data_IF_431395037044
#
_entry.id   IF_431395037044
#
_cell.length_a   1.000
_cell.length_b   1.000
_cell.length_c   1.000
_cell.angle_alpha   90.00
_cell.angle_beta   90.00
_cell.angle_gamma   90.00
#
_symmetry.space_group_name_H-M   'P 1'
#
loop_
_entity.id
_entity.type
_entity.pdbx_description
1 polymer ?
#
# COMPACT_ATOMS: atom_id res chain seq x y z
N UNK A 1 3.06 65.64 92.50
CA UNK A 1 3.88 64.83 91.52
C UNK A 1 3.36 63.29 91.93
N UNK A 2 2.34 63.53 90.94
CA UNK A 2 2.46 62.56 89.71
C UNK A 2 2.57 61.22 89.77
N UNK A 3 1.07 60.48 90.05
CA UNK A 3 0.54 59.98 89.08
C UNK A 3 1.47 58.82 88.32
N UNK A 4 1.11 57.43 88.17
CA UNK A 4 0.23 56.74 87.55
C UNK A 4 -0.01 55.21 87.98
N UNK A 5 -1.22 54.78 88.57
CA UNK A 5 -1.76 53.43 89.12
C UNK A 5 -1.79 52.46 87.66
N UNK A 6 -1.66 51.03 88.26
CA UNK A 6 -2.28 50.12 87.67
C UNK A 6 -1.76 49.40 86.21
N UNK A 7 -1.70 47.97 86.52
CA UNK A 7 -2.10 46.52 86.04
C UNK A 7 -1.53 45.95 85.03
N UNK A 8 -0.52 44.61 84.80
CA UNK A 8 -0.75 43.44 84.04
C UNK A 8 -1.37 43.23 83.18
N UNK A 9 -1.00 42.80 81.85
CA UNK A 9 -1.54 42.52 81.27
C UNK A 9 -1.93 40.92 80.51
N UNK A 10 -2.69 40.40 80.95
CA UNK A 10 -3.32 39.08 80.96
C UNK A 10 -2.97 38.59 79.42
N UNK A 11 -1.98 37.46 79.85
CA UNK A 11 -1.45 36.59 78.22
C UNK A 11 -3.09 36.66 77.44
N UNK A 12 -4.08 37.13 77.26
CA UNK A 12 -4.94 35.97 76.70
C UNK A 12 -5.33 37.18 75.04
N UNK A 13 -5.61 36.48 73.90
CA UNK A 13 -6.13 36.91 72.89
C UNK A 13 -4.95 37.29 71.43
N UNK A 14 -3.97 37.02 71.13
CA UNK A 14 -3.35 36.68 69.98
C UNK A 14 -4.30 35.82 68.75
N UNK A 15 -5.24 34.72 69.01
CA UNK A 15 -5.51 33.82 68.59
C UNK A 15 -7.18 34.45 68.07
N UNK A 16 -7.15 34.90 67.57
CA UNK A 16 -8.57 35.67 66.90
C UNK A 16 -8.58 35.97 65.51
N UNK A 17 -7.83 36.10 64.90
CA UNK A 17 -7.73 36.67 63.86
C UNK A 17 -7.17 36.06 62.18
N UNK A 18 -7.39 34.45 62.35
CA UNK A 18 -6.88 33.82 61.12
C UNK A 18 -7.94 32.99 61.09
N UNK A 19 -8.73 32.08 60.04
CA UNK A 19 -10.03 30.80 60.16
C UNK A 19 -8.75 29.88 59.95
N UNK A 20 -7.10 29.56 60.74
CA UNK A 20 -6.68 28.43 60.36
C UNK A 20 -6.47 27.65 61.84
N UNK A 21 -7.38 27.76 62.80
CA UNK A 21 -7.64 27.14 64.43
C UNK A 21 -8.42 26.18 64.26
N UNK A 22 -9.48 25.45 63.55
CA UNK A 22 -10.01 24.07 63.18
C UNK A 22 -9.89 23.33 62.20
N UNK A 23 -8.74 22.74 61.87
CA UNK A 23 -8.58 21.30 61.38
C UNK A 23 -8.15 19.96 61.74
N UNK A 24 -8.79 19.72 61.98
CA UNK A 24 -8.59 18.00 62.72
C UNK A 24 -6.96 17.36 61.95
N UNK A 25 -6.20 17.33 63.27
CA UNK A 25 -5.17 16.44 62.66
C UNK A 25 -4.92 15.52 61.31
N UNK A 26 -6.37 14.95 61.28
CA UNK A 26 -6.42 14.11 59.98
C UNK A 26 -5.87 15.06 58.88
N UNK A 27 -6.92 16.56 58.49
CA UNK A 27 -6.83 17.22 57.54
C UNK A 27 -5.62 18.42 57.16
N UNK A 28 -5.00 18.36 58.23
CA UNK A 28 -3.49 18.69 58.34
C UNK A 28 -2.67 17.42 57.70
N UNK A 29 -2.69 16.40 58.25
CA UNK A 29 -1.85 15.20 57.16
C UNK A 29 -2.40 14.96 55.59
N UNK A 30 -3.52 15.15 55.46
CA UNK A 30 -3.92 15.04 54.09
C UNK A 30 -3.43 16.03 53.31
N UNK A 31 -3.74 17.60 53.56
CA UNK A 31 -2.88 18.75 53.40
C UNK A 31 -1.41 18.43 53.14
N UNK A 32 -0.30 18.07 53.80
CA UNK A 32 0.50 17.61 53.80
C UNK A 32 1.08 16.94 52.82
N UNK A 33 0.45 15.68 52.62
CA UNK A 33 0.56 14.16 51.77
C UNK A 33 -0.02 15.22 50.72
N UNK A 34 -1.00 15.88 50.43
CA UNK A 34 -1.68 16.33 48.95
C UNK A 34 0.07 17.42 48.21
N UNK A 35 0.64 18.43 49.27
CA UNK A 35 1.64 19.30 49.13
C UNK A 35 2.70 18.55 48.75
N UNK A 36 3.07 17.54 49.15
CA UNK A 36 4.15 16.30 48.89
C UNK A 36 3.79 15.51 47.58
N UNK A 37 2.59 15.29 47.16
CA UNK A 37 2.58 14.27 45.62
C UNK A 37 2.54 15.08 45.14
N UNK A 38 2.28 16.53 44.58
CA UNK A 38 2.10 17.37 43.98
C UNK A 38 3.56 17.65 43.74
N UNK A 39 4.36 18.46 44.69
CA UNK A 39 5.87 18.18 44.35
C UNK A 39 6.92 17.02 43.81
N UNK A 40 6.27 15.95 44.24
CA UNK A 40 6.28 14.48 43.34
C UNK A 40 5.96 14.45 41.75
N UNK A 41 5.22 15.03 41.50
CA UNK A 41 4.76 14.66 40.72
C UNK A 41 4.42 16.05 39.55
N UNK A 42 5.45 17.64 40.14
CA UNK A 42 6.29 18.44 39.37
C UNK A 42 7.60 17.86 39.34
N UNK A 43 8.24 17.37 40.07
CA UNK A 43 9.66 17.00 40.29
C UNK A 43 9.77 15.95 38.81
N UNK A 44 8.45 14.86 39.12
CA UNK A 44 9.09 14.02 37.95
C UNK A 44 8.66 13.97 36.21
N UNK A 45 7.47 15.41 36.80
CA UNK A 45 6.88 16.02 35.30
C UNK A 45 8.35 16.87 34.51
N UNK A 46 9.24 17.99 35.24
CA UNK A 46 10.29 18.37 35.07
C UNK A 46 10.96 17.57 34.55
N UNK A 47 11.60 16.86 35.52
CA UNK A 47 12.72 15.71 34.84
C UNK A 47 12.19 14.71 33.34
N UNK A 48 11.32 14.61 33.14
CA UNK A 48 10.23 14.08 32.05
C UNK A 48 10.68 14.85 30.86
N UNK A 49 10.12 16.10 31.44
CA UNK A 49 10.36 17.55 29.85
C UNK A 49 11.97 17.76 30.21
N UNK A 50 12.51 17.52 30.84
CA UNK A 50 14.26 17.75 30.93
C UNK A 50 14.63 16.74 29.82
N UNK A 51 14.57 15.28 29.98
CA UNK A 51 15.03 13.96 29.82
C UNK A 51 14.26 13.92 27.89
N UNK A 52 13.19 14.64 27.41
CA UNK A 52 12.61 14.70 26.32
C UNK A 52 13.73 15.99 25.78
N UNK A 53 13.94 16.65 26.18
CA UNK A 53 14.79 17.86 25.89
C UNK A 53 15.97 17.26 25.28
N UNK A 54 16.50 16.35 26.58
CA UNK A 54 17.83 15.85 26.27
C UNK A 54 18.50 14.76 24.53
N UNK A 55 16.86 14.00 24.44
CA UNK A 55 16.98 13.16 23.05
C UNK A 55 16.75 13.86 21.59
N UNK A 56 16.62 15.33 21.67
CA UNK A 56 17.33 15.69 20.14
C UNK A 56 18.18 16.16 20.10
N UNK A 57 18.53 15.43 19.09
CA UNK A 57 20.13 15.59 18.45
C UNK A 57 20.09 16.84 17.30
N UNK A 58 18.98 17.21 17.03
CA UNK A 58 19.39 18.58 16.36
C UNK A 58 19.47 18.34 14.72
N UNK A 59 19.42 19.33 13.62
CA UNK A 59 19.51 19.43 12.61
C UNK A 59 20.46 18.82 11.91
N UNK A 60 21.38 19.60 12.40
CA UNK A 60 22.89 19.08 11.65
C UNK A 60 23.10 17.55 11.93
N UNK A 61 23.34 17.25 12.98
CA UNK A 61 23.42 15.58 13.27
C UNK A 61 22.30 14.86 12.60
N UNK A 62 20.41 15.38 12.30
CA UNK A 62 19.92 14.60 11.13
C UNK A 62 20.22 14.55 9.90
N UNK A 63 20.94 16.05 9.34
CA UNK A 63 21.68 16.01 7.82
C UNK A 63 22.39 15.01 7.78
N UNK A 64 23.69 15.17 8.93
CA UNK A 64 24.63 14.30 8.75
C UNK A 64 24.54 13.02 8.70
N UNK A 65 23.54 12.10 9.26
CA UNK A 65 22.75 10.94 9.03
C UNK A 65 22.13 10.24 7.72
N UNK A 66 21.47 11.48 7.08
CA UNK A 66 20.69 11.27 5.71
C UNK A 66 21.72 11.39 4.96
N UNK A 67 22.83 12.10 4.72
CA UNK A 67 23.68 12.46 4.04
C UNK A 67 24.81 10.88 4.04
N UNK A 68 24.74 10.21 4.83
CA UNK A 68 25.66 9.04 5.20
C UNK A 68 24.84 8.21 4.24
N UNK A 69 23.21 8.10 5.03
CA UNK A 69 22.58 7.34 4.33
C UNK A 69 22.75 7.23 2.89
N UNK A 70 22.22 8.27 2.43
CA UNK A 70 22.78 8.40 0.97
C UNK A 70 23.90 8.31 -0.09
N UNK A 71 24.72 8.21 0.98
CA UNK A 71 26.43 7.58 0.41
C UNK A 71 26.05 6.14 0.56
N UNK A 72 26.07 5.47 1.56
CA UNK A 72 25.81 4.23 1.50
C UNK A 72 24.80 3.66 0.66
N UNK A 73 23.67 4.40 0.16
CA UNK A 73 22.63 3.78 -0.73
C UNK A 73 23.51 3.97 -2.32
N UNK A 74 24.51 4.76 -2.83
CA UNK A 74 24.80 4.79 -3.71
C UNK A 74 23.97 5.54 -4.85
N UNK A 75 23.00 6.40 -4.24
CA UNK A 75 22.40 7.54 -5.19
C UNK A 75 22.34 8.45 -5.13
N UNK A 76 22.52 9.22 -6.27
CA UNK A 76 22.74 10.52 -6.54
C UNK A 76 22.49 11.57 -6.07
N UNK A 77 21.58 11.57 -4.69
CA UNK A 77 20.96 12.63 -3.66
C UNK A 77 21.16 13.89 -3.15
N UNK A 78 20.41 15.09 -3.38
CA UNK A 78 21.49 16.12 -2.20
C UNK A 78 20.12 15.99 -1.52
N UNK A 79 20.64 16.28 0.49
CA UNK A 79 19.76 16.70 1.17
C UNK A 79 19.99 18.08 1.25
N UNK A 80 18.55 18.96 1.07
CA UNK A 80 18.29 19.96 1.31
C UNK A 80 17.71 20.25 2.72
N UNK A 81 17.16 21.65 2.78
CA UNK A 81 16.84 22.04 4.01
C UNK A 81 16.54 21.12 5.30
N UNK A 82 16.86 21.02 6.23
CA UNK A 82 16.41 20.18 7.80
C UNK A 82 15.71 20.96 8.65
N UNK A 83 14.40 21.22 8.61
CA UNK A 83 13.51 22.28 9.34
C UNK A 83 12.71 21.50 10.76
N UNK A 84 12.70 21.89 11.57
CA UNK A 84 12.26 21.57 13.31
C UNK A 84 10.21 21.67 12.58
N UNK A 85 9.72 20.54 12.67
CA UNK A 85 8.32 20.20 12.38
C UNK A 85 7.85 19.80 13.42
N UNK A 86 7.14 20.28 14.70
CA UNK A 86 6.84 19.72 16.01
C UNK A 86 7.46 18.70 16.67
N UNK A 87 7.54 17.64 16.69
CA UNK A 87 7.94 16.27 17.38
C UNK A 87 9.02 15.22 16.04
N UNK A 88 9.01 16.19 15.00
CA UNK A 88 9.72 15.30 13.75
C UNK A 88 10.59 16.62 12.83
N UNK A 89 11.81 16.34 12.48
CA UNK A 89 12.45 16.78 11.24
C UNK A 89 12.11 16.65 9.63
N UNK A 90 11.71 17.98 9.01
CA UNK A 90 11.41 18.00 7.63
C UNK A 90 12.58 17.67 7.25
N UNK A 91 12.89 16.96 6.19
CA UNK A 91 14.34 16.81 5.63
C UNK A 91 13.52 17.11 4.08
N UNK A 92 14.45 17.84 3.44
CA UNK A 92 14.44 18.14 1.91
C UNK A 92 14.89 17.13 1.25
N UNK A 93 14.99 16.22 0.18
CA UNK A 93 15.75 15.13 -0.59
C UNK A 93 15.73 15.25 -1.83
N UNK A 94 16.62 16.15 -2.24
CA UNK A 94 16.68 16.52 -3.60
C UNK A 94 17.36 15.67 -4.70
N UNK A 95 16.40 14.88 -5.67
CA UNK A 95 17.20 14.31 -6.85
C UNK A 95 17.00 14.61 -8.07
N UNK A 96 17.40 15.64 -8.80
CA UNK A 96 17.53 16.23 -10.11
C UNK A 96 16.72 17.20 -9.79
N UNK A 97 15.23 17.14 -10.54
CA UNK A 97 14.30 18.77 -10.70
C UNK A 97 13.36 18.12 -9.55
N UNK A 98 13.50 16.59 -9.05
CA UNK A 98 12.27 16.62 -7.86
C UNK A 98 12.64 16.14 -6.66
N UNK A 99 11.48 17.07 -5.60
CA UNK A 99 12.11 17.25 -4.28
C UNK A 99 11.29 16.51 -3.55
N UNK A 100 11.60 15.57 -3.10
CA UNK A 100 11.04 14.68 -2.15
C UNK A 100 11.33 15.03 -0.36
N UNK A 101 10.08 15.03 0.52
CA UNK A 101 10.25 15.15 1.82
C UNK A 101 10.43 13.67 2.61
N UNK A 102 10.97 13.99 3.52
CA UNK A 102 11.15 12.85 4.64
C UNK A 102 11.33 13.57 5.72
N UNK A 103 10.61 12.63 6.89
CA UNK A 103 10.51 13.02 8.43
C UNK A 103 11.10 11.96 9.09
N UNK A 104 12.27 12.64 9.89
CA UNK A 104 12.79 12.00 11.26
C UNK A 104 12.29 12.35 12.29
N UNK A 105 12.55 11.19 13.43
CA UNK A 105 12.76 11.66 14.44
C UNK A 105 13.50 12.47 15.23
N UNK A 106 13.20 13.31 16.41
CA UNK A 106 14.07 13.99 16.88
C UNK A 106 15.18 13.91 17.63
N UNK A 107 15.40 12.28 17.54
CA UNK A 107 16.58 11.41 18.29
C UNK A 107 17.08 10.88 17.31
N UNK A 108 16.85 10.80 16.02
CA UNK A 108 17.12 10.55 14.65
C UNK A 108 17.32 8.43 14.54
N UNK A 109 16.38 8.16 15.30
CA UNK A 109 16.11 6.79 15.22
C UNK A 109 15.34 6.05 14.00
N UNK A 110 14.25 7.16 13.87
CA UNK A 110 13.00 6.70 12.57
C UNK A 110 13.25 7.34 11.87
N UNK A 111 13.18 7.28 10.51
CA UNK A 111 13.14 7.31 9.22
C UNK A 111 11.39 7.24 8.90
N UNK A 112 10.80 8.18 8.80
CA UNK A 112 9.17 8.10 8.00
C UNK A 112 9.34 8.73 6.50
N UNK A 113 9.39 8.16 5.27
CA UNK A 113 9.64 8.36 3.98
C UNK A 113 7.83 8.71 2.90
N UNK A 114 7.36 8.38 4.26
CA UNK A 114 5.58 9.29 3.43
C UNK A 114 4.67 9.45 4.90
N UNK A 115 4.57 10.81 5.26
CA UNK A 115 3.58 10.73 6.12
C UNK A 115 2.53 11.77 5.41
N UNK A 116 1.54 11.11 5.73
CA UNK A 116 -0.17 11.39 5.30
C UNK A 116 -0.48 11.88 6.54
N UNK A 117 -0.93 13.54 6.26
CA UNK A 117 -1.84 14.00 7.22
C UNK A 117 -3.42 13.22 7.22
N UNK A 118 -3.86 13.51 8.45
CA UNK A 118 -5.50 12.99 8.61
C UNK A 118 -6.29 14.44 7.68
N UNK A 119 -5.69 15.08 7.40
CA UNK A 119 -6.55 16.14 6.25
C UNK A 119 -6.28 15.59 4.78
N UNK A 120 -5.37 15.39 4.32
CA UNK A 120 -5.06 14.26 3.34
C UNK A 120 -5.85 13.52 3.00
N UNK A 121 -5.67 12.30 4.23
CA UNK A 121 -6.81 11.14 4.14
C UNK A 121 -7.97 11.23 4.23
N UNK A 122 -8.24 12.44 5.34
CA UNK A 122 -9.91 12.74 4.39
C UNK A 122 -10.20 13.32 3.26
N UNK A 123 -9.26 14.31 3.01
CA UNK A 123 -9.47 14.77 1.58
C UNK A 123 -9.44 13.76 0.32
N UNK A 124 -8.35 12.56 0.81
CA UNK A 124 -8.29 11.44 0.17
C UNK A 124 -10.21 10.43 0.26
N UNK A 125 -10.34 10.85 1.35
CA UNK A 125 -11.76 9.97 1.30
C UNK A 125 -12.99 10.87 1.38
N UNK A 126 -12.60 11.90 0.89
CA UNK A 126 -13.80 12.75 0.61
C UNK A 126 -13.87 12.43 -1.22
N UNK A 127 -12.74 12.49 -1.97
CA UNK A 127 -12.30 11.86 -3.22
C UNK A 127 -12.85 11.23 -3.29
N UNK A 128 -12.46 9.82 -2.75
CA UNK A 128 -12.66 8.49 -2.45
C UNK A 128 -14.29 8.34 -2.54
N UNK A 129 -15.16 9.16 -2.14
CA UNK A 129 -16.74 9.10 -1.81
C UNK A 129 -17.58 9.16 -2.70
N UNK A 130 -16.95 10.91 -3.30
CA UNK A 130 -17.52 11.53 -4.54
C UNK A 130 -17.85 11.19 -5.59
N UNK A 131 -16.98 9.93 -6.03
CA UNK A 131 -17.38 8.68 -7.13
C UNK A 131 -16.81 7.42 -7.19
N UNK A 132 -17.80 6.81 -5.76
CA UNK A 132 -18.30 5.29 -6.45
C UNK A 132 -19.63 4.94 -6.85
N UNK A 133 -18.79 5.51 -8.35
CA UNK A 133 -20.89 4.96 -8.75
C UNK A 133 -21.33 3.46 -8.20
N UNK A 134 -22.18 3.55 -7.67
CA UNK A 134 -22.83 2.04 -6.99
C UNK A 134 -22.64 1.00 -7.63
N UNK A 135 -21.99 -0.41 -7.31
CA UNK A 135 -21.84 -0.90 -7.93
C UNK A 135 -22.44 -1.45 -9.56
N UNK A 136 -21.98 -1.23 -10.34
CA UNK A 136 -22.39 -1.33 -11.35
C UNK A 136 -22.74 -2.83 -12.06
N UNK A 137 -24.07 -3.04 -12.05
CA UNK A 137 -24.59 -4.52 -12.13
C UNK A 137 -23.83 -5.22 -13.28
N UNK A 138 -23.56 -6.37 -13.03
CA UNK A 138 -22.45 -7.41 -14.13
C UNK A 138 -23.81 -7.51 -15.26
N UNK A 139 -23.53 -7.31 -16.57
CA UNK A 139 -24.74 -7.89 -17.40
C UNK A 139 -24.74 -9.16 -17.30
N UNK A 140 -25.51 -9.87 -17.47
CA UNK A 140 -25.86 -11.83 -17.30
C UNK A 140 -25.68 -11.88 -19.08
N UNK A 141 -25.56 -12.92 -19.42
CA UNK A 141 -24.87 -13.58 -20.65
C UNK A 141 -24.89 -15.08 -20.69
N UNK A 142 -25.06 -15.96 -21.40
CA UNK A 142 -24.84 -17.39 -21.61
C UNK A 142 -23.54 -17.91 -21.47
N UNK A 143 -22.52 -16.96 -21.83
CA UNK A 143 -21.08 -17.19 -22.33
C UNK A 143 -20.21 -16.13 -21.81
N UNK A 144 -20.43 -15.79 -20.42
CA UNK A 144 -19.40 -14.83 -19.98
C UNK A 144 -18.26 -14.14 -20.72
N UNK A 145 -18.07 -13.12 -20.88
CA UNK A 145 -16.87 -12.68 -21.25
C UNK A 145 -15.87 -12.21 -20.09
N UNK A 146 -14.62 -12.72 -19.55
CA UNK A 146 -13.98 -12.74 -18.50
C UNK A 146 -12.48 -12.10 -19.20
N UNK A 147 -12.71 -10.95 -18.86
CA UNK A 147 -10.58 -10.17 -18.83
C UNK A 147 -10.12 -9.87 -17.75
N UNK A 148 -9.06 -10.29 -17.51
CA UNK A 148 -8.19 -10.07 -16.45
C UNK A 148 -7.33 -9.52 -16.90
N UNK A 149 -6.64 -8.10 -16.72
CA UNK A 149 -5.67 -7.37 -16.13
C UNK A 149 -4.45 -7.34 -15.51
N UNK A 150 -3.22 -7.83 -16.27
CA UNK A 150 -2.22 -8.21 -15.06
C UNK A 150 -0.54 -6.90 -15.64
N UNK A 151 -0.08 -7.14 -15.00
CA UNK A 151 1.24 -6.90 -15.10
C UNK A 151 2.07 -8.04 -14.43
N UNK A 152 1.75 -8.72 -15.33
CA UNK A 152 3.25 -10.29 -15.36
C UNK A 152 4.07 -10.56 -13.78
N UNK A 153 4.46 -9.31 -13.76
CA UNK A 153 5.43 -9.47 -12.18
C UNK A 153 4.68 -8.47 -11.05
N UNK A 154 3.27 -7.80 -11.16
CA UNK A 154 2.81 -7.23 -10.13
C UNK A 154 2.73 -8.34 -9.11
N UNK A 155 2.67 -8.37 -7.89
CA UNK A 155 2.50 -9.27 -6.56
C UNK A 155 0.84 -9.44 -6.50
N UNK A 156 0.19 -8.24 -6.78
CA UNK A 156 -1.08 -8.63 -6.29
C UNK A 156 -1.98 -9.22 -7.95
N UNK A 157 -1.23 -9.49 -9.27
CA UNK A 157 -1.01 -9.79 -10.22
C UNK A 157 -1.59 -10.97 -10.69
N UNK A 158 -0.82 -11.46 -10.11
CA UNK A 158 0.47 -12.94 -10.20
C UNK A 158 -0.57 -13.40 -9.07
N UNK A 159 -1.26 -13.16 -7.63
CA UNK A 159 -1.74 -13.68 -6.87
C UNK A 159 -3.66 -13.91 -7.93
N UNK A 160 -3.71 -12.63 -8.23
CA UNK A 160 -5.13 -12.86 -9.27
C UNK A 160 -5.15 -13.93 -10.25
N UNK A 161 -4.09 -14.30 -10.71
CA UNK A 161 -4.17 -15.38 -11.80
C UNK A 161 -3.92 -16.67 -10.96
N UNK A 162 -3.47 -17.05 -9.76
CA UNK A 162 -3.54 -17.88 -9.21
C UNK A 162 -4.79 -18.18 -8.79
N UNK A 163 -5.75 -17.43 -8.57
CA UNK A 163 -6.76 -17.45 -7.78
C UNK A 163 -7.79 -18.05 -9.07
N UNK A 164 -7.36 -16.98 -10.22
CA UNK A 164 -8.80 -17.37 -11.53
C UNK A 164 -8.55 -18.86 -12.09
N UNK A 165 -6.96 -19.59 -12.16
CA UNK A 165 -6.49 -20.40 -12.89
C UNK A 165 -7.32 -21.64 -12.54
N UNK A 166 -8.32 -21.96 -10.76
CA UNK A 166 -9.02 -23.01 -10.78
C UNK A 166 -10.47 -22.50 -11.03
N UNK A 167 -10.84 -21.90 -11.10
CA UNK A 167 -11.96 -20.89 -11.65
C UNK A 167 -12.28 -21.43 -12.94
N UNK A 168 -11.09 -20.80 -13.84
CA UNK A 168 -11.13 -21.49 -15.14
C UNK A 168 -10.81 -23.18 -15.70
N UNK A 169 -9.95 -23.87 -14.93
CA UNK A 169 -10.41 -25.40 -14.71
C UNK A 169 -11.98 -25.84 -14.47
N UNK A 170 -12.18 -25.25 -13.81
CA UNK A 170 -13.61 -25.84 -13.68
C UNK A 170 -15.09 -25.03 -14.68
N UNK A 171 -14.81 -23.95 -15.06
CA UNK A 171 -16.07 -23.38 -16.13
C UNK A 171 -15.61 -23.86 -17.09
N UNK A 172 -13.48 -24.55 -17.86
CA UNK A 172 -13.80 -24.61 -18.86
C UNK A 172 -14.11 -24.05 -20.14
N UNK A 173 -14.66 -24.17 -21.15
CA UNK A 173 -14.88 -23.42 -22.28
C UNK A 173 -16.32 -22.60 -22.05
N UNK A 174 -17.36 -22.84 -21.05
CA UNK A 174 -18.72 -21.94 -20.61
C UNK A 174 -18.26 -20.54 -20.33
N UNK A 175 -16.82 -20.03 -20.52
CA UNK A 175 -16.48 -18.89 -20.03
C UNK A 175 -15.71 -18.47 -21.71
N UNK A 176 -15.82 -16.50 -21.88
CA UNK A 176 -14.41 -16.49 -22.76
C UNK A 176 -13.16 -16.09 -22.04
N UNK A 177 -12.68 -16.22 -21.81
CA UNK A 177 -11.50 -15.89 -20.93
C UNK A 177 -10.44 -15.23 -21.79
N UNK A 178 -10.28 -14.19 -21.38
CA UNK A 178 -8.91 -13.62 -22.07
C UNK A 178 -7.71 -12.60 -21.04
N UNK A 179 -6.55 -13.02 -20.85
CA UNK A 179 -5.68 -12.50 -20.00
C UNK A 179 -5.36 -11.19 -20.92
N UNK A 180 -5.53 -10.52 -19.81
CA UNK A 180 -4.81 -8.62 -20.88
C UNK A 180 -3.77 -8.29 -20.08
N UNK A 181 -3.07 -7.05 -21.02
CA UNK A 181 -1.97 -6.30 -20.48
C UNK A 181 -2.54 -5.20 -20.03
N UNK A 182 -2.21 -4.65 -18.65
CA UNK A 182 -2.10 -2.76 -17.80
C UNK A 182 -1.40 -2.15 -19.55
N UNK A 183 -1.54 -1.05 -20.00
CA UNK A 183 -0.88 -0.35 -20.84
C UNK A 183 0.56 0.46 -20.32
N UNK A 184 0.82 0.06 -19.33
CA UNK A 184 1.97 0.67 -18.90
C UNK A 184 2.70 -0.34 -17.56
N UNK A 185 4.33 -0.43 -18.06
CA UNK A 185 4.90 -1.30 -17.14
C UNK A 185 5.91 -0.54 -15.66
N UNK A 186 5.57 -1.85 -14.95
CA UNK A 186 6.22 -0.99 -13.41
C UNK A 186 7.60 -1.94 -13.46
N UNK A 187 7.67 -3.10 -14.03
CA UNK A 187 9.16 -3.92 -13.15
C UNK A 187 9.89 -4.57 -14.44
N UNK A 188 10.09 -3.29 -15.44
CA UNK A 188 11.22 -3.14 -16.12
C UNK A 188 11.12 -4.49 -17.20
N UNK A 189 12.08 -4.66 -18.25
CA UNK A 189 12.07 -5.38 -19.10
C UNK A 189 11.40 -7.13 -18.60
N UNK A 190 11.80 -7.80 -18.00
CA UNK A 190 11.25 -8.92 -17.41
C UNK A 190 9.80 -8.78 -17.75
N UNK A 191 9.28 -7.85 -16.87
CA UNK A 191 8.02 -7.67 -17.74
C UNK A 191 7.72 -7.24 -18.91
N UNK A 192 8.14 -6.72 -19.83
CA UNK A 192 7.57 -6.31 -20.66
C UNK A 192 7.90 -7.69 -21.88
N UNK A 193 8.93 -8.71 -21.75
CA UNK A 193 8.84 -10.12 -22.19
C UNK A 193 8.10 -11.14 -21.60
N UNK A 194 7.60 -11.18 -20.61
CA UNK A 194 6.62 -12.30 -20.05
C UNK A 194 5.54 -11.50 -20.77
N UNK A 195 4.87 -10.43 -20.39
CA UNK A 195 4.03 -9.91 -21.23
C UNK A 195 3.33 -10.12 -22.62
N UNK A 196 4.83 -9.80 -23.57
CA UNK A 196 4.54 -10.11 -24.82
C UNK A 196 4.34 -11.68 -25.05
N UNK A 197 5.48 -12.58 -24.19
CA UNK A 197 5.35 -14.14 -24.10
C UNK A 197 3.95 -14.52 -23.36
N UNK A 198 3.20 -14.38 -22.75
CA UNK A 198 1.67 -14.94 -22.12
C UNK A 198 0.81 -14.11 -23.72
N UNK A 199 1.21 -12.94 -24.01
CA UNK A 199 -0.24 -12.73 -25.01
C UNK A 199 0.17 -13.61 -26.24
N UNK A 200 1.39 -13.69 -26.60
CA UNK A 200 1.51 -14.86 -27.60
C UNK A 200 0.79 -16.14 -27.61
N UNK A 201 1.44 -16.47 -26.47
CA UNK A 201 0.72 -18.00 -25.56
C UNK A 201 -0.75 -17.89 -25.68
N UNK A 202 -1.44 -17.10 -25.24
CA UNK A 202 -2.79 -16.86 -25.57
C UNK A 202 -3.13 -17.00 -27.26
N UNK A 203 -2.74 -15.94 -27.96
CA UNK A 203 -2.87 -16.09 -29.52
C UNK A 203 -2.85 -17.00 -30.08
N UNK A 204 -1.54 -17.47 -29.68
CA UNK A 204 -0.91 -19.21 -30.67
C UNK A 204 -1.07 -20.18 -29.92
N UNK A 205 -1.36 -20.47 -29.10
CA UNK A 205 -1.74 -21.79 -28.50
C UNK A 205 -2.81 -21.79 -27.04
N UNK A 206 -3.55 -21.07 -26.94
CA UNK A 206 -4.53 -20.66 -26.09
C UNK A 206 -4.83 -21.73 -24.96
N UNK A 207 -4.81 -23.00 -25.46
CA UNK A 207 -5.44 -24.03 -24.59
C UNK A 207 -4.16 -24.22 -23.52
N UNK A 208 -2.74 -23.66 -23.66
CA UNK A 208 -1.74 -24.03 -23.53
C UNK A 208 -1.28 -22.97 -21.84
N UNK A 209 -1.76 -21.71 -22.16
CA UNK A 209 -2.22 -20.74 -21.74
C UNK A 209 -1.89 -21.04 -19.79
N UNK A 210 -3.11 -21.90 -19.34
CA UNK A 210 -3.84 -22.13 -17.79
C UNK A 210 -2.27 -22.84 -17.63
N UNK A 211 -1.76 -23.66 -18.44
CA UNK A 211 -0.52 -24.87 -17.86
C UNK A 211 0.54 -24.01 -17.71
N UNK A 212 1.11 -22.92 -18.67
CA UNK A 212 1.96 -22.08 -18.88
C UNK A 212 2.05 -21.54 -16.89
N UNK A 213 0.98 -20.72 -17.18
CA UNK A 213 1.01 -19.69 -15.88
C UNK A 213 1.02 -20.21 -15.07
N UNK A 214 0.35 -21.63 -14.53
CA UNK A 214 0.43 -22.61 -13.17
C UNK A 214 1.93 -22.61 -12.94
N UNK A 215 2.70 -23.22 -14.42
CA UNK A 215 4.67 -23.25 -14.25
C UNK A 215 4.87 -22.47 -13.44
N UNK A 216 4.89 -21.12 -14.66
CA UNK A 216 4.91 -19.54 -14.19
C UNK A 216 5.30 -19.34 -12.97
N UNK A 217 3.71 -19.16 -12.39
CA UNK A 217 3.56 -18.39 -11.02
C UNK A 217 4.11 -19.18 -10.08
N UNK A 218 3.96 -20.50 -10.24
CA UNK A 218 5.28 -20.98 -9.01
C UNK A 218 6.20 -21.22 -9.17
N UNK A 219 7.16 -21.09 -10.04
CA UNK A 219 8.35 -21.03 -10.16
C UNK A 219 9.11 -20.09 -9.86
N UNK A 220 8.41 -18.81 -10.72
CA UNK A 220 8.72 -17.54 -10.61
C UNK A 220 10.05 -17.02 -11.86
N UNK A 221 10.41 -15.86 -11.53
CA UNK A 221 11.11 -15.16 -12.46
C UNK A 221 12.83 -16.26 -12.75
N UNK A 222 12.61 -16.11 -14.25
CA UNK A 222 13.48 -16.62 -15.15
C UNK A 222 13.44 -18.22 -15.44
N UNK A 223 11.96 -19.10 -15.04
CA UNK A 223 11.63 -19.80 -15.21
C UNK A 223 10.68 -20.21 -16.73
N UNK A 224 10.57 -19.12 -17.19
CA UNK A 224 10.34 -19.08 -18.61
C UNK A 224 10.18 -19.91 -19.80
N UNK A 225 11.06 -20.26 -19.77
CA UNK A 225 11.50 -21.64 -20.98
C UNK A 225 11.32 -22.71 -20.10
N UNK A 226 11.28 -23.09 -19.01
CA UNK A 226 11.48 -24.19 -18.47
C UNK A 226 10.20 -24.48 -18.48
N UNK A 227 9.28 -23.75 -18.36
CA UNK A 227 6.84 -23.66 -17.96
C UNK A 227 6.96 -23.73 -19.52
N UNK A 228 7.45 -22.92 -20.42
CA UNK A 228 7.26 -23.15 -22.35
C UNK A 228 7.19 -24.90 -22.26
N UNK A 229 8.58 -25.30 -21.80
CA UNK A 229 9.36 -26.92 -22.26
C UNK A 229 8.05 -27.90 -21.15
N UNK A 230 7.72 -27.90 -20.21
CA UNK A 230 6.48 -28.72 -19.10
C UNK A 230 5.28 -28.42 -19.70
N UNK A 231 4.64 -27.29 -20.71
CA UNK A 231 3.80 -26.82 -21.36
C UNK A 231 3.60 -27.20 -22.11
N UNK A 232 4.47 -27.91 -22.80
CA UNK A 232 4.43 -28.40 -24.34
C UNK A 232 4.48 -27.57 -25.63
N UNK A 233 4.68 -26.25 -25.12
CA UNK A 233 4.38 -25.14 -26.33
C UNK A 233 5.89 -24.88 -26.81
N UNK A 234 5.18 -24.76 -28.16
CA UNK A 234 6.29 -24.75 -29.53
C UNK A 234 6.65 -23.52 -29.21
N UNK A 235 8.03 -23.33 -29.31
CA UNK A 235 8.82 -21.46 -28.77
C UNK A 235 8.80 -20.77 -30.17
N UNK A 236 9.06 -21.65 -31.52
CA UNK A 236 8.76 -21.32 -32.41
C UNK A 236 8.20 -20.18 -33.15
N UNK A 237 6.81 -20.21 -32.48
CA UNK A 237 5.50 -20.06 -33.00
C UNK A 237 5.35 -18.94 -32.37
N UNK A 238 5.91 -18.65 -30.54
CA UNK A 238 5.99 -17.40 -29.91
C UNK A 238 6.94 -16.71 -30.39
N UNK A 239 8.28 -16.61 -30.43
CA UNK A 239 9.39 -15.83 -31.12
C UNK A 239 8.59 -14.89 -32.06
N UNK A 240 7.91 -15.63 -33.20
CA UNK A 240 7.66 -15.22 -34.40
C UNK A 240 6.31 -14.22 -33.80
N UNK A 241 5.45 -14.38 -32.65
CA UNK A 241 4.55 -13.56 -32.85
C UNK A 241 5.15 -12.69 -31.72
N UNK A 242 6.00 -12.64 -30.74
CA UNK A 242 6.53 -11.60 -30.29
C UNK A 242 7.19 -10.63 -31.15
N UNK A 243 7.91 -10.68 -32.05
CA UNK A 243 8.32 -9.98 -32.78
C UNK A 243 7.14 -9.11 -33.60
N UNK A 244 6.21 -9.77 -34.13
CA UNK A 244 5.16 -9.01 -34.39
C UNK A 244 4.37 -8.27 -33.78
N UNK A 245 3.96 -8.34 -32.99
CA UNK A 245 3.88 -7.84 -31.82
C UNK A 245 4.56 -6.53 -31.61
N UNK A 246 5.57 -6.86 -31.34
CA UNK A 246 6.56 -5.51 -30.88
C UNK A 246 6.71 -4.54 -32.01
N UNK A 247 6.76 -5.28 -33.27
CA UNK A 247 6.26 -4.42 -34.80
C UNK A 247 5.45 -3.59 -34.40
N UNK A 248 4.54 -3.93 -34.24
CA UNK A 248 3.17 -3.47 -34.54
C UNK A 248 2.88 -2.47 -33.46
N UNK A 249 3.14 -2.77 -31.83
CA UNK A 249 3.15 -1.43 -31.13
C UNK A 249 4.13 -0.80 -30.70
N UNK A 250 5.05 -1.27 -31.42
CA UNK A 250 6.59 -0.29 -30.98
C UNK A 250 6.81 -0.34 -29.29
N UNK A 251 6.45 -1.47 -28.80
CA UNK A 251 6.98 -2.26 -27.15
C UNK A 251 8.76 -1.83 -27.20
N UNK A 252 9.26 -2.13 -27.53
CA UNK A 252 10.78 -1.91 -27.41
C UNK A 252 11.02 -0.60 -27.36
N UNK A 253 10.62 -0.56 -28.85
CA UNK A 253 11.04 1.23 -28.83
C UNK A 253 10.38 2.28 -27.95
N UNK A 254 9.10 1.94 -27.31
CA UNK A 254 8.22 2.84 -26.32
C UNK A 254 9.03 2.49 -24.65
N UNK A 255 9.19 1.13 -24.22
CA UNK A 255 10.61 0.72 -23.75
C UNK A 255 12.09 1.90 -23.43
N UNK A 256 12.48 2.13 -24.30
CA UNK A 256 13.73 3.09 -24.51
C UNK A 256 13.40 4.18 -25.04
N UNK A 257 12.25 4.60 -25.27
CA UNK A 257 12.41 6.80 -24.98
C UNK A 257 11.11 7.13 -24.19
N UNK A 258 12.01 7.41 -23.40
CA UNK A 258 11.85 7.89 -21.79
C UNK A 258 10.06 8.99 -22.54
N UNK A 259 10.55 9.87 -23.23
CA UNK A 259 9.18 10.48 -23.86
C UNK A 259 8.08 10.43 -23.87
N UNK A 260 7.59 8.71 -24.25
CA UNK A 260 6.56 7.81 -23.98
C UNK A 260 6.41 7.26 -22.84
N UNK A 261 6.90 7.75 -21.75
CA UNK A 261 6.22 7.31 -20.53
C UNK A 261 5.60 7.93 -19.67
N UNK A 262 4.26 7.33 -19.50
CA UNK A 262 3.08 7.74 -18.11
C UNK A 262 3.68 8.53 -17.50
N UNK A 263 3.29 10.04 -17.53
CA UNK A 263 3.57 10.77 -16.10
C UNK A 263 5.70 10.77 -16.11
N UNK A 264 6.22 9.92 -17.36
CA UNK A 264 7.44 10.07 -17.20
C UNK A 264 8.51 8.80 -16.47
N UNK A 265 7.85 7.93 -15.77
CA UNK A 265 7.74 7.25 -15.05
C UNK A 265 7.69 5.76 -15.66
N UNK A 266 6.71 5.38 -16.12
CA UNK A 266 6.42 3.79 -16.94
C UNK A 266 6.57 3.77 -18.37
N UNK A 267 6.89 3.23 -19.12
CA UNK A 267 6.75 2.92 -20.88
C UNK A 267 5.73 2.52 -20.96
N UNK A 268 5.31 2.79 -22.10
CA UNK A 268 3.94 2.27 -22.97
C UNK A 268 4.29 0.90 -22.81
N UNK A 269 2.88 0.29 -22.89
CA UNK A 269 2.38 -1.00 -23.34
C UNK A 269 1.32 -1.13 -23.77
N UNK A 270 1.25 -1.00 -25.23
CA UNK A 270 -0.44 -0.27 -25.95
C UNK A 270 -0.67 -1.91 -26.55
N UNK A 271 -0.33 -2.68 -25.94
CA UNK A 271 -1.01 -4.20 -26.88
C UNK A 271 -2.40 -3.99 -26.52
N UNK A 272 -2.76 -4.11 -25.36
CA UNK A 272 -4.40 -4.32 -24.74
C UNK A 272 -4.42 -2.65 -24.57
N UNK A 273 -3.68 -1.72 -25.17
CA UNK A 273 -4.46 -0.09 -24.87
C UNK A 273 -6.16 0.80 -25.33
N UNK A 274 -6.58 -0.03 -26.31
CA UNK A 274 -7.96 0.24 -26.34
C UNK A 274 -9.34 -0.49 -25.15
N UNK A 275 -8.69 -1.28 -24.23
CA UNK A 275 -9.70 -2.23 -23.88
C UNK A 275 -9.06 -1.79 -22.43
N UNK A 276 -8.25 -1.00 -21.87
CA UNK A 276 -7.70 -0.61 -20.78
C UNK A 276 -8.54 0.94 -20.93
N UNK A 277 -8.35 1.99 -21.84
CA UNK A 277 -9.02 2.65 -21.83
C UNK A 277 -10.72 2.80 -21.78
N UNK A 278 -11.09 1.65 -22.50
CA UNK A 278 -12.75 1.55 -22.27
C UNK A 278 -13.05 1.06 -21.08
N UNK A 279 -12.22 0.54 -20.88
CA UNK A 279 -12.53 -0.34 -19.03
C UNK A 279 -11.79 0.99 -17.89
N UNK A 280 -11.47 2.07 -18.41
CA UNK A 280 -10.64 2.70 -17.12
C UNK A 280 -9.78 1.98 -16.29
N UNK A 281 -9.11 1.23 -17.21
CA UNK A 281 -8.24 0.20 -16.10
C UNK A 281 -6.95 0.80 -15.76
N UNK A 282 -6.89 1.15 -14.45
CA UNK A 282 -5.86 2.02 -13.98
C UNK A 282 -4.42 1.10 -13.14
N UNK A 283 -4.67 -0.06 -13.43
CA UNK A 283 -3.79 -0.99 -12.16
C UNK A 283 -3.97 -2.51 -12.14
N UNK A 284 -3.06 -3.58 -11.84
CA UNK A 284 -3.34 -4.95 -11.98
C UNK A 284 -3.56 -5.16 -10.48
N UNK A 285 -4.27 -5.98 -10.27
CA UNK A 285 -5.04 -6.65 -11.27
C UNK A 285 -6.05 -6.19 -11.67
N UNK A 286 -6.58 -5.79 -13.03
CA UNK A 286 -8.34 -5.42 -12.56
C UNK A 286 -8.44 -6.75 -13.62
N UNK A 287 -10.21 -6.99 -12.89
CA UNK A 287 -11.25 -8.19 -13.63
C UNK A 287 -12.31 -7.61 -13.96
N UNK A 288 -12.39 -8.13 -15.73
CA UNK A 288 -13.42 -7.02 -16.46
C UNK A 288 -14.62 -8.48 -16.52
N UNK A 289 -16.01 -8.33 -16.25
CA UNK A 289 -17.38 -9.35 -16.63
C UNK A 289 -18.00 -8.46 -17.42
N UNK A 290 -18.30 -9.00 -18.85
CA UNK A 290 -19.26 -8.49 -19.87
C UNK A 290 -19.24 -7.11 -19.62
N UNK A 291 -17.85 -7.00 -19.76
CA UNK A 291 -17.13 -5.41 -20.16
C UNK A 291 -17.97 -4.37 -18.61
N UNK A 292 -18.43 -5.01 -17.60
CA UNK A 292 -18.06 -4.11 -16.27
C UNK A 292 -17.17 -4.60 -15.44
N UNK A 293 -15.98 -3.47 -15.19
CA UNK A 293 -15.41 -3.99 -13.92
C UNK A 293 -16.01 -4.25 -12.72
N UNK A 294 -15.33 -5.81 -11.94
CA UNK A 294 -16.14 -6.60 -11.00
C UNK A 294 -15.65 -6.69 -9.74
N UNK A 295 -16.35 -6.17 -8.67
CA UNK A 295 -15.41 -6.32 -7.44
C UNK A 295 -15.62 -8.29 -7.18
N UNK A 296 -14.26 -8.58 -6.89
CA UNK A 296 -14.49 -9.97 -6.63
C UNK A 296 -12.98 -9.83 -5.19
N UNK A 297 -13.36 -11.07 -4.60
CA UNK A 297 -11.66 -11.48 -4.08
C UNK A 297 -10.99 -12.21 -5.04
N UNK A 298 -9.77 -12.19 -4.41
CA UNK A 298 -8.74 -12.70 -5.24
C UNK A 298 -8.81 -14.42 -4.53
N UNK A 299 -9.63 -15.24 -4.53
CA UNK A 299 -9.19 -16.06 -4.38
C UNK A 299 -10.39 -16.95 -4.82
N UNK A 300 -9.94 -18.70 -5.04
CA UNK A 300 -10.73 -18.81 -6.21
C UNK A 300 -12.33 -18.85 -5.85
N UNK A 301 -12.91 -19.10 -4.41
CA UNK A 301 -14.45 -19.13 -4.42
C UNK A 301 -15.17 -17.82 -4.66
N UNK A 302 -14.40 -16.52 -4.42
CA UNK A 302 -14.81 -15.65 -4.29
C UNK A 302 -15.26 -14.96 -5.97
N UNK A 303 -13.96 -15.50 -7.32
CA UNK A 303 -13.46 -15.27 -8.03
C UNK A 303 -15.03 -15.65 -8.68
N UNK A 304 -15.21 -17.21 -8.77
CA UNK A 304 -16.59 -18.08 -8.90
C UNK A 304 -17.47 -17.57 -8.91
N UNK A 305 -18.03 -17.09 -7.81
CA UNK A 305 -19.46 -16.66 -7.48
C UNK A 305 -19.59 -15.55 -8.02
N UNK A 306 -18.48 -14.62 -8.20
CA UNK A 306 -18.58 -13.22 -9.36
C UNK A 306 -19.05 -13.65 -10.92
N UNK A 307 -18.08 -14.58 -11.25
CA UNK A 307 -18.09 -14.94 -12.71
C UNK A 307 -19.58 -15.75 -13.20
N UNK A 308 -19.97 -16.71 -12.04
CA UNK A 308 -21.03 -17.08 -11.91
C UNK A 308 -22.49 -16.42 -11.89
N UNK A 309 -22.36 -15.44 -11.29
CA UNK A 309 -23.01 -14.16 -11.11
C UNK A 309 -23.35 -13.67 -12.36
N UNK A 310 -22.78 -13.84 -13.57
CA UNK A 310 -22.90 -13.29 -14.50
C UNK A 310 -23.72 -14.30 -16.03
N UNK A 311 -23.78 -15.35 -15.29
CA UNK A 311 -24.60 -16.11 -16.58
C UNK A 311 -26.47 -16.04 -16.21
N UNK A 312 -27.01 -15.79 -17.35
CA UNK A 312 -28.23 -15.97 -17.45
C UNK A 312 -28.44 -17.11 -16.70
N UNK A 313 -27.99 -18.80 -17.36
CA UNK A 313 -28.28 -19.68 -16.41
C UNK A 313 -27.09 -19.89 -16.34
N UNK A 314 -26.79 -20.30 -14.53
CA UNK A 314 -25.45 -20.64 -13.95
C UNK A 314 -25.01 -22.15 -14.71
N UNK A 315 -24.29 -22.84 -15.09
CA UNK A 315 -24.11 -23.77 -15.23
C UNK A 315 -23.52 -24.79 -13.49
N UNK A 316 -23.98 -26.39 -13.62
CA UNK A 316 -23.92 -26.86 -12.57
C UNK A 316 -22.30 -26.81 -11.78
N UNK A 317 -20.92 -26.44 -12.78
CA UNK A 317 -19.93 -26.41 -11.94
C UNK A 317 -20.10 -24.89 -11.22
N UNK A 318 -20.85 -23.63 -11.36
CA UNK A 318 -20.79 -22.76 -10.16
C UNK A 318 -21.28 -23.38 -8.59
N UNK A 319 -21.57 -24.49 -9.02
CA UNK A 319 -21.92 -25.24 -7.64
C UNK A 319 -20.99 -25.75 -6.58
N UNK A 320 -19.48 -25.99 -7.69
CA UNK A 320 -18.32 -26.36 -7.29
C UNK A 320 -17.83 -25.51 -5.86
N UNK A 321 -17.28 -26.62 -4.83
CA UNK A 321 -16.60 -25.77 -3.51
C UNK A 321 -15.08 -25.44 -3.85
N UNK A 322 -15.11 -24.09 -4.25
CA UNK A 322 -13.47 -23.86 -4.75
C UNK A 322 -12.76 -23.48 -3.09
N UNK A 323 -11.56 -22.85 -3.20
CA UNK A 323 -11.01 -22.11 -1.89
C UNK A 323 -11.31 -20.64 -1.81
N UNK A 324 -11.84 -20.84 -0.64
CA UNK A 324 -11.86 -19.43 -0.03
C UNK A 324 -10.58 -18.85 0.82
N UNK A 325 -9.17 -19.13 0.67
CA UNK A 325 -8.26 -19.05 1.18
C UNK A 325 -7.72 -18.34 -0.22
N UNK A 326 -7.30 -16.60 0.10
CA UNK A 326 -6.36 -16.05 -1.22
C UNK A 326 -5.28 -16.54 -0.80
N UNK A 327 -4.87 -17.19 -2.71
CA UNK A 327 -3.10 -17.27 -2.98
C UNK A 327 -2.56 -15.87 -1.90
N UNK A 328 -0.97 -16.26 -1.80
CA UNK A 328 -0.25 -15.49 -1.65
C UNK A 328 0.56 -14.25 -2.25
N UNK A 329 0.35 -13.42 -2.38
CA UNK A 329 0.79 -12.07 -3.44
C UNK A 329 2.23 -12.44 -4.17
N UNK A 330 2.59 -12.66 -5.41
CA UNK A 330 4.25 -12.51 -6.24
C UNK A 330 3.70 -13.95 -6.07
N UNK A 331 5.25 -14.88 -6.72
CA UNK A 331 5.55 -15.83 -7.14
C UNK A 331 5.62 -16.97 -6.32
N UNK A 332 5.55 -17.96 -6.17
CA UNK A 332 5.21 -19.59 -5.06
C UNK A 332 3.99 -19.59 -5.03
N UNK A 333 4.21 -20.44 -4.15
CA UNK A 333 2.69 -21.43 -3.11
C UNK A 333 2.57 -20.54 -2.26
N UNK A 334 1.29 -21.31 -1.29
CA UNK A 334 1.00 -20.76 -0.08
C UNK A 334 -0.27 -19.64 -0.15
N UNK A 335 -0.67 -19.54 0.75
CA UNK A 335 -2.13 -18.23 1.25
C UNK A 335 -1.61 -17.14 1.91
N UNK A 336 -2.39 -16.41 1.69
CA UNK A 336 -2.18 -15.09 2.53
C UNK A 336 -3.55 -15.26 3.77
N UNK A 337 -3.05 -14.66 4.80
CA UNK A 337 -4.07 -14.76 5.71
C UNK A 337 -4.49 -13.40 6.07
N UNK A 338 -4.25 -12.38 5.19
CA UNK A 338 -4.56 -10.72 5.86
C UNK A 338 -5.94 -10.67 4.11
N UNK A 339 -6.62 -10.41 4.65
CA UNK A 339 -7.70 -9.74 4.26
C UNK A 339 -8.32 -8.45 3.45
N UNK A 340 -8.13 -8.18 1.90
CA UNK A 340 -8.78 -7.26 1.16
C UNK A 340 -8.25 -5.80 1.83
N UNK A 341 -7.21 -5.46 0.78
CA UNK A 341 -6.45 -4.27 0.75
C UNK A 341 -6.65 -3.77 -0.84
N UNK A 342 -6.93 -2.98 -1.04
CA UNK A 342 -7.03 -1.78 -2.26
C UNK A 342 -5.47 -2.01 -3.02
N UNK A 343 -5.20 -2.60 -4.08
CA UNK A 343 -4.21 -2.70 -4.99
C UNK A 343 -3.40 -1.18 -5.31
N UNK A 344 -2.37 -1.09 -4.72
CA UNK A 344 -1.29 0.14 -5.60
C UNK A 344 0.09 -0.76 -5.95
N UNK A 345 0.39 -1.07 -7.03
CA UNK A 345 1.69 -1.68 -7.14
C UNK A 345 2.69 -0.72 -7.31
N UNK A 346 2.96 0.25 -6.82
CA UNK A 346 3.41 1.50 -6.65
C UNK A 346 5.63 1.15 -5.45
N UNK A 347 6.14 0.66 -6.06
CA UNK A 347 7.12 0.73 -5.42
C UNK A 347 7.91 1.93 -5.31
#
# INVERSE_FOLDING_TARGET
MEETKAEEPQSEDVCKKMSFCKLDNRKKLIIGLALAVLIVMGGSFFYYRQAMKKSDIGSEAIRAKMEKLVADSGAEVTIGDVVKEDDLYKVFIIAGDNAQVAYVTRDGKKLIQNLITFEEIDKQRELANQDKPAPKEIPKSDKPKVELFVMSYCPFGTQMEKGILPVLKTLGTKVDYNLRFVDYIMHGEKEIAENLRQYCIEKTQPAKLSAYLNCFLKKGEGTADTCLAASGIANAGIKACVAQTDAKFSVSKNAADKNTWSNGQFPAFDVDKENNEKYAVQGSPTLVVNGVVAESGRDSASILKTICGAFNDAPKECENKLSDAAPAPGFGEGSDNSSGGNASCAN
#
